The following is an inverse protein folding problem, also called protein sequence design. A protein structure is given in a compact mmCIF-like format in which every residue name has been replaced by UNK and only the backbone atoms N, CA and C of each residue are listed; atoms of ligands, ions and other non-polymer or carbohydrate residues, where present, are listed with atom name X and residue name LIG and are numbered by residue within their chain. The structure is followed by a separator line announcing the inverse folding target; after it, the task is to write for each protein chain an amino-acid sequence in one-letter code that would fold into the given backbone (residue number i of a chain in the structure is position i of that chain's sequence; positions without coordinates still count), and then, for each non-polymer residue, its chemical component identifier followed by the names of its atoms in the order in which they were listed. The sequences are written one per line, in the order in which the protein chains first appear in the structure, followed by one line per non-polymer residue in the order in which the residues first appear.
data_IF_234128092026
#
_entry.id   IF_234128092026
#
_cell.length_a   1.000
_cell.length_b   1.000
_cell.length_c   1.000
_cell.angle_alpha   90.00
_cell.angle_beta   90.00
_cell.angle_gamma   90.00
#
_symmetry.space_group_name_H-M   'P 1'
#
loop_
_entity.id
_entity.type
_entity.pdbx_description
1 polymer ?
#
# COMPACT_ATOMS: atom_id res chain seq x y z
N UNK A 1 -14.96 -2.57 -13.50
CA UNK A 1 -14.43 -1.34 -13.63
C UNK A 1 -13.31 -0.96 -12.95
N UNK A 2 -12.60 -0.28 -13.58
CA UNK A 2 -11.74 0.49 -12.20
C UNK A 2 -12.21 1.79 -11.48
N UNK A 3 -12.20 2.10 -10.44
CA UNK A 3 -12.54 3.30 -9.78
C UNK A 3 -11.23 3.96 -9.09
N UNK A 4 -11.42 4.94 -9.31
CA UNK A 4 -10.16 5.80 -8.70
C UNK A 4 -10.00 6.05 -6.97
N UNK A 5 -8.85 5.36 -6.66
CA UNK A 5 -8.75 5.39 -5.24
C UNK A 5 -7.03 6.31 -4.61
N UNK A 6 -7.11 7.23 -4.32
CA UNK A 6 -6.39 8.55 -3.85
C UNK A 6 -5.70 8.78 -5.60
N UNK A 7 -4.38 9.35 -5.69
CA UNK A 7 -4.12 9.25 -7.15
C UNK A 7 -3.71 8.04 -8.06
N UNK A 8 -4.32 6.53 -8.17
CA UNK A 8 -4.48 5.62 -8.37
C UNK A 8 -5.51 4.92 -9.18
N UNK A 9 -5.48 4.33 -10.12
CA UNK A 9 -6.93 3.84 -10.60
C UNK A 9 -7.04 2.26 -10.43
N UNK A 10 -8.29 1.80 -9.82
CA UNK A 10 -7.92 0.66 -8.86
C UNK A 10 -9.13 -0.27 -9.13
N UNK A 11 -8.96 -1.47 -9.22
CA UNK A 11 -10.25 -2.67 -9.28
C UNK A 11 -11.08 -2.28 -8.92
N UNK A 12 -12.84 -2.56 -9.17
CA UNK A 12 -13.89 -2.19 -7.71
C UNK A 12 -13.68 -3.54 -7.25
N UNK A 13 -13.69 -4.96 -7.50
CA UNK A 13 -13.37 -6.01 -7.13
C UNK A 13 -11.81 -6.29 -7.60
N UNK A 14 -11.51 -7.19 -6.82
CA UNK A 14 -10.24 -7.94 -6.45
C UNK A 14 -10.04 -9.48 -6.88
N UNK A 15 -9.87 -10.03 -7.29
CA UNK A 15 -9.67 -11.26 -7.32
C UNK A 15 -8.93 -11.96 -6.37
N UNK A 16 -9.08 -13.15 -5.85
CA UNK A 16 -9.55 -13.91 -4.46
C UNK A 16 -7.68 -14.06 -4.09
N UNK A 17 -7.08 -14.10 -5.52
CA UNK A 17 -5.19 -14.14 -5.73
C UNK A 17 -4.94 -12.74 -5.06
N UNK A 18 -5.26 -11.65 -5.46
CA UNK A 18 -4.88 -10.38 -4.85
C UNK A 18 -5.01 -10.30 -3.67
N UNK A 19 -6.20 -10.65 -3.10
CA UNK A 19 -6.96 -10.24 -2.03
C UNK A 19 -5.93 -11.03 -0.73
N UNK A 20 -5.56 -12.80 -1.30
CA UNK A 20 -4.12 -13.63 -0.82
C UNK A 20 -3.26 -12.90 -0.36
N UNK A 21 -2.42 -12.11 -1.82
CA UNK A 21 -0.95 -11.35 -1.74
C UNK A 21 -1.28 -10.22 -0.90
N UNK A 22 -2.34 -9.24 -0.85
CA UNK A 22 -2.40 -8.57 -0.08
C UNK A 22 -2.08 -8.62 1.90
N UNK A 23 -3.20 -9.80 1.64
CA UNK A 23 -2.77 -10.18 3.17
C UNK A 23 -2.05 -10.90 3.67
N UNK A 24 -0.81 -11.57 3.15
CA UNK A 24 0.45 -12.28 3.07
C UNK A 24 1.28 -11.56 3.16
N UNK A 25 1.35 -10.30 2.62
CA UNK A 25 2.27 -8.90 2.74
C UNK A 25 1.89 -7.60 3.75
N UNK A 26 1.20 -8.05 4.37
CA UNK A 26 0.25 -7.09 4.99
C UNK A 26 0.70 -8.01 6.51
N UNK A 27 0.52 -9.00 6.79
CA UNK A 27 1.07 -9.86 7.63
C UNK A 27 2.47 -9.78 7.87
N UNK A 28 3.10 -10.24 6.78
CA UNK A 28 4.84 -10.21 6.96
C UNK A 28 5.50 -8.72 7.27
N UNK A 29 4.34 -7.90 6.99
CA UNK A 29 5.32 -6.08 6.99
C UNK A 29 4.74 -5.70 8.49
N UNK A 30 3.76 -7.03 8.76
CA UNK A 30 3.30 -5.91 10.39
C UNK A 30 4.80 -7.01 11.27
N UNK A 31 4.62 -8.07 11.22
CA UNK A 31 5.22 -9.08 11.65
C UNK A 31 6.93 -8.32 12.32
N UNK A 32 7.04 -7.91 10.91
CA UNK A 32 8.69 -7.29 11.23
C UNK A 32 8.35 -5.96 11.50
N UNK A 33 7.08 -4.51 11.83
CA UNK A 33 7.15 -3.78 12.27
C UNK A 33 7.04 -3.52 13.71
N UNK A 34 6.50 -4.90 14.30
CA UNK A 34 6.16 -5.12 15.72
C UNK A 34 7.72 -5.65 16.04
N UNK A 35 8.50 -6.57 15.70
CA UNK A 35 10.14 -7.26 15.89
C UNK A 35 10.88 -5.85 16.30
N UNK A 36 10.61 -4.71 15.19
CA UNK A 36 11.23 -2.99 15.77
C UNK A 36 10.86 -2.23 15.18
N UNK A 37 9.93 -1.82 16.31
CA UNK A 37 9.12 -0.65 15.76
C UNK A 37 9.51 1.04 15.49
N UNK A 38 10.69 1.03 16.02
CA UNK A 38 11.12 2.14 16.71
C UNK A 38 12.49 2.57 15.48
N UNK A 39 12.80 1.27 15.16
CA UNK A 39 14.00 1.27 14.05
C UNK A 39 13.40 1.34 12.58
N UNK A 40 12.22 0.61 12.46
CA UNK A 40 11.52 0.35 11.51
C UNK A 40 10.58 1.58 11.07
N UNK A 41 10.49 2.54 11.27
CA UNK A 41 9.73 3.53 11.18
C UNK A 41 10.64 4.73 11.21
N UNK A 42 11.90 5.14 11.77
CA UNK A 42 12.76 6.06 11.51
C UNK A 42 13.51 5.74 10.26
N UNK A 43 13.51 4.19 9.35
CA UNK A 43 14.25 3.94 7.97
C UNK A 43 12.70 3.53 7.14
N UNK A 44 11.90 4.01 7.15
CA UNK A 44 11.11 3.49 6.67
C UNK A 44 10.97 5.28 5.55
N UNK A 45 11.07 4.98 4.29
CA UNK A 45 10.59 5.87 3.36
C UNK A 45 10.22 5.38 2.43
N UNK A 46 8.97 6.79 1.80
CA UNK A 46 8.25 6.12 0.92
C UNK A 46 8.16 7.61 -0.18
N UNK A 47 7.60 7.28 -1.78
CA UNK A 47 7.74 8.00 -2.17
C UNK A 47 6.28 7.65 -3.41
N UNK A 48 5.36 8.72 -4.00
CA UNK A 48 4.17 8.34 -4.67
C UNK A 48 4.33 9.60 -5.68
N UNK A 49 3.77 9.87 -6.61
CA UNK A 49 3.49 10.91 -7.31
C UNK A 49 2.03 11.24 -7.10
N UNK A 50 2.08 12.14 -7.61
CA UNK A 50 0.08 12.63 -7.97
C UNK A 50 0.24 13.53 -8.76
N UNK A 51 -1.00 13.50 -9.98
CA UNK A 51 -0.58 14.98 -10.52
C UNK A 51 -1.70 15.61 -10.04
N UNK A 52 -0.53 17.22 -10.56
CA UNK A 52 -1.07 18.41 -9.85
C UNK A 52 -1.77 19.19 -11.26
N UNK A 53 -3.41 20.08 -10.92
CA UNK A 53 -3.74 20.77 -11.77
C UNK A 53 -3.50 22.02 -11.69
N UNK A 54 -2.55 22.54 -12.78
CA UNK A 54 -2.39 24.08 -12.90
C UNK A 54 -2.56 24.38 -13.77
N UNK A 55 -3.50 25.62 -13.82
CA UNK A 55 -4.34 26.52 -14.68
C UNK A 55 -3.14 27.17 -15.80
#
# INVERSE_FOLDING_TARGET
QLKKLCARWVPHLLAIDQKRIRLRISQACSDRFEQNKMDFKRRFITVDETWIHHW
#
